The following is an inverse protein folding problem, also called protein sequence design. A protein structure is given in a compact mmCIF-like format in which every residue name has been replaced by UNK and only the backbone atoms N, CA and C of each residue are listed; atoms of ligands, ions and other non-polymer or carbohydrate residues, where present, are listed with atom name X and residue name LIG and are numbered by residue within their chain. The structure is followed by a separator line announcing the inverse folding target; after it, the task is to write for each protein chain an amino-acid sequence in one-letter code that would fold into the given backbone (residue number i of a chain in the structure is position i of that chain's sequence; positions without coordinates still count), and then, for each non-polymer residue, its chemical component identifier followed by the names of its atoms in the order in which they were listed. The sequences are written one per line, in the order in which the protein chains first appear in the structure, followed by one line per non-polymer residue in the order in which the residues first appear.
data_IF_515040960664
#
_entry.id   IF_515040960664
#
_cell.length_a   1.000
_cell.length_b   1.000
_cell.length_c   1.000
_cell.angle_alpha   90.00
_cell.angle_beta   90.00
_cell.angle_gamma   90.00
#
_symmetry.space_group_name_H-M   'P 1'
#
loop_
_entity.id
_entity.type
_entity.pdbx_description
1 polymer ?
#
# COMPACT_ATOMS: atom_id res chain seq x y z
N UNK A 1 -45.81 17.09 -24.86
CA UNK A 1 -44.83 16.89 -25.35
C UNK A 1 -43.76 17.99 -25.14
N UNK A 2 -43.08 17.11 -24.49
CA UNK A 2 -41.97 18.13 -23.72
C UNK A 2 -40.83 17.35 -24.22
N UNK A 3 -39.60 17.76 -24.85
CA UNK A 3 -38.86 16.74 -25.25
C UNK A 3 -37.52 17.23 -23.95
N UNK A 4 -37.20 16.08 -23.29
CA UNK A 4 -35.95 16.19 -22.38
C UNK A 4 -34.68 15.80 -23.13
N UNK A 5 -34.34 17.10 -23.45
CA UNK A 5 -32.92 16.76 -24.13
C UNK A 5 -31.69 16.44 -23.12
N UNK A 6 -31.02 15.13 -23.03
CA UNK A 6 -30.31 14.64 -22.12
C UNK A 6 -29.05 15.55 -22.06
N UNK A 7 -28.75 16.02 -20.66
CA UNK A 7 -27.42 16.99 -20.36
C UNK A 7 -26.61 16.06 -20.49
N UNK A 8 -26.07 15.75 -21.41
CA UNK A 8 -24.25 14.73 -21.24
C UNK A 8 -23.59 15.86 -20.57
N UNK A 9 -23.23 15.97 -18.93
CA UNK A 9 -22.53 16.46 -18.47
C UNK A 9 -21.25 15.83 -18.67
N UNK A 10 -20.20 16.21 -19.46
CA UNK A 10 -19.07 15.94 -19.78
C UNK A 10 -17.79 16.46 -18.55
N UNK A 11 -17.61 15.59 -17.61
CA UNK A 11 -17.22 15.80 -16.15
C UNK A 11 -15.93 16.03 -17.30
N UNK A 12 -15.23 17.27 -17.44
CA UNK A 12 -13.60 17.88 -17.98
C UNK A 12 -12.36 16.78 -16.59
N UNK A 13 -11.74 16.35 -17.24
CA UNK A 13 -10.59 15.04 -16.37
C UNK A 13 -9.98 16.69 -15.35
N UNK A 14 -10.45 16.58 -13.97
CA UNK A 14 -9.86 17.29 -13.81
C UNK A 14 -8.34 16.89 -12.73
N UNK A 15 -7.52 17.72 -13.19
CA UNK A 15 -5.98 17.99 -13.51
C UNK A 15 -5.48 17.91 -12.06
N UNK A 16 -5.25 17.11 -11.04
CA UNK A 16 -4.54 16.61 -9.97
C UNK A 16 -5.54 16.14 -9.11
N UNK A 17 -6.33 15.79 -9.43
CA UNK A 17 -7.26 14.79 -9.29
C UNK A 17 -7.22 13.02 -8.39
N UNK A 18 -6.88 12.75 -7.16
CA UNK A 18 -6.88 11.27 -6.80
C UNK A 18 -8.08 10.89 -7.11
N UNK A 19 -8.20 10.10 -7.51
CA UNK A 19 -9.37 8.91 -7.61
C UNK A 19 -8.85 7.83 -7.12
N UNK A 20 -9.68 7.03 -5.97
CA UNK A 20 -9.65 5.72 -5.42
C UNK A 20 -10.20 4.95 -6.38
N UNK A 21 -9.41 3.84 -7.04
CA UNK A 21 -10.01 3.20 -7.92
C UNK A 21 -10.49 2.06 -7.55
N UNK A 22 -11.63 1.95 -7.26
CA UNK A 22 -12.76 0.78 -6.88
C UNK A 22 -12.51 -0.44 -7.86
N UNK A 23 -12.58 0.02 -9.02
CA UNK A 23 -12.92 -0.93 -10.18
C UNK A 23 -12.58 -0.57 -11.53
N UNK A 24 -11.63 0.62 -12.08
CA UNK A 24 -11.49 1.08 -13.24
C UNK A 24 -10.71 0.70 -14.27
N UNK A 25 -10.83 -0.38 -15.06
CA UNK A 25 -10.79 -0.52 -16.10
C UNK A 25 -9.52 -0.97 -16.81
N UNK A 26 -7.92 -0.36 -15.80
CA UNK A 26 -7.00 -1.43 -16.06
C UNK A 26 -6.75 -2.53 -14.90
N UNK A 27 -6.60 -4.02 -16.00
CA UNK A 27 -6.50 -4.66 -14.74
C UNK A 27 -5.35 -4.29 -14.19
N UNK A 28 -5.04 -3.99 -13.14
CA UNK A 28 -3.94 -4.01 -11.90
C UNK A 28 -3.82 -5.03 -11.47
N UNK A 29 -4.50 -5.69 -10.90
CA UNK A 29 -3.99 -7.00 -10.57
C UNK A 29 -3.15 -7.41 -12.07
N UNK A 30 -3.11 -7.92 -13.20
CA UNK A 30 -2.54 -8.51 -14.35
C UNK A 30 -1.44 -7.89 -14.50
N UNK A 31 -1.50 -6.15 -14.43
CA UNK A 31 0.16 -5.41 -14.47
C UNK A 31 0.74 -5.91 -13.34
N UNK A 32 0.02 -5.49 -11.77
CA UNK A 32 0.97 -6.04 -10.65
C UNK A 32 1.64 -7.55 -11.07
N UNK A 33 0.54 -8.33 -11.50
CA UNK A 33 1.58 -9.81 -11.39
C UNK A 33 2.65 -10.05 -12.33
N UNK A 34 2.68 -9.26 -13.26
CA UNK A 34 3.17 -9.04 -15.02
C UNK A 34 4.49 -8.21 -14.22
N UNK A 35 4.80 -7.31 -13.42
CA UNK A 35 6.01 -6.62 -12.68
C UNK A 35 6.37 -6.78 -11.45
N UNK A 36 5.53 -7.72 -10.53
CA UNK A 36 6.03 -7.83 -8.87
C UNK A 36 7.50 -8.62 -9.40
N UNK A 37 8.45 -8.27 -8.61
CA UNK A 37 9.45 -8.87 -8.50
C UNK A 37 9.33 -10.55 -8.24
N UNK A 38 10.25 -11.33 -8.98
CA UNK A 38 9.75 -12.55 -8.96
C UNK A 38 10.18 -13.43 -7.18
N UNK A 39 10.90 -12.30 -5.83
CA UNK A 39 10.95 -12.63 -5.05
C UNK A 39 9.57 -12.26 -4.27
N UNK A 40 8.46 -11.78 -4.65
CA UNK A 40 7.49 -12.16 -4.27
C UNK A 40 6.10 -12.69 -4.70
N UNK A 41 5.12 -13.16 -4.48
CA UNK A 41 3.80 -13.64 -4.74
C UNK A 41 2.52 -12.52 -4.32
N UNK A 42 2.25 -12.45 -5.47
CA UNK A 42 0.71 -11.37 -5.24
C UNK A 42 -0.09 -12.39 -4.36
N UNK A 43 -0.81 -11.36 -3.66
CA UNK A 43 -2.16 -11.85 -2.09
C UNK A 43 -3.32 -11.24 -2.84
N UNK A 44 -3.24 -9.99 -2.38
CA UNK A 44 -4.12 -9.10 -3.02
C UNK A 44 -3.96 -7.44 -3.00
N UNK A 45 -4.41 -6.34 -3.52
CA UNK A 45 -4.40 -5.05 -3.78
C UNK A 45 -5.02 -4.33 -2.35
N UNK A 46 -4.49 -3.65 -1.41
CA UNK A 46 -4.79 -3.10 -0.48
C UNK A 46 -5.83 -1.97 -1.00
N UNK A 47 -5.20 -0.91 -1.91
CA UNK A 47 -5.34 0.48 -1.96
C UNK A 47 -5.16 0.47 -3.41
N UNK A 48 -5.99 1.01 -4.71
CA UNK A 48 -4.97 1.97 -5.30
C UNK A 48 -5.62 2.81 -6.10
N UNK A 49 -5.09 4.58 -6.02
CA UNK A 49 -4.82 5.42 -6.59
C UNK A 49 -4.75 5.53 -8.01
N UNK A 50 -5.12 6.20 -8.68
CA UNK A 50 -5.48 7.46 -9.92
C UNK A 50 -4.68 8.76 -9.56
N UNK A 51 -3.31 9.07 -9.65
CA UNK A 51 -3.48 10.62 -10.06
C UNK A 51 -3.27 10.79 -11.91
N UNK A 52 -3.76 11.91 -12.46
CA UNK A 52 -3.84 12.37 -13.40
C UNK A 52 -3.54 14.13 -13.19
N UNK A 53 -2.34 14.21 -13.94
CA UNK A 53 -1.44 15.56 -14.07
C UNK A 53 -0.94 15.36 -16.04
N UNK A 54 -0.03 15.82 -15.98
CA UNK A 54 0.53 15.63 -17.19
C UNK A 54 0.97 14.29 -17.74
N UNK A 55 1.02 12.94 -16.89
CA UNK A 55 0.87 11.77 -16.78
C UNK A 55 -0.01 11.17 -16.17
N UNK A 56 -0.33 9.97 -16.32
CA UNK A 56 -1.27 9.18 -15.38
C UNK A 56 -0.09 7.96 -14.19
N UNK A 57 -0.55 8.50 -13.60
CA UNK A 57 0.64 7.82 -12.22
C UNK A 57 -0.66 6.90 -11.40
N UNK A 58 0.18 5.78 -11.10
CA UNK A 58 -1.24 4.76 -10.54
C UNK A 58 -0.27 4.07 -9.29
N UNK A 59 -0.52 4.48 -8.15
CA UNK A 59 -0.22 4.08 -6.83
C UNK A 59 -0.90 2.81 -6.72
N UNK A 60 0.04 1.60 -6.03
CA UNK A 60 -0.92 0.30 -6.01
C UNK A 60 -0.15 -0.16 -4.56
N UNK A 61 -0.91 0.12 -3.51
CA UNK A 61 -0.27 -0.86 -2.34
C UNK A 61 -1.52 -2.44 -2.18
N UNK A 62 -0.48 -3.39 -2.27
CA UNK A 62 -0.84 -4.87 -1.80
C UNK A 62 -0.14 -5.33 -1.51
N UNK A 63 -0.70 -6.47 -0.66
CA UNK A 63 -0.16 -7.72 0.23
C UNK A 63 0.69 -8.72 -0.81
N UNK A 64 1.46 -8.91 -0.37
CA UNK A 64 2.67 -10.16 -1.02
C UNK A 64 3.01 -11.23 0.07
N UNK A 65 3.28 -12.53 -0.47
CA UNK A 65 4.51 -12.82 0.58
C UNK A 65 5.82 -13.20 -0.10
N UNK A 66 6.84 -12.64 0.22
CA UNK A 66 7.87 -13.06 0.13
C UNK A 66 8.63 -14.35 0.08
N UNK A 67 8.72 -15.01 -0.85
CA UNK A 67 9.61 -16.32 -1.44
C UNK A 67 10.83 -16.79 -1.08
N UNK A 68 11.80 -15.44 -0.17
CA UNK A 68 12.98 -15.80 0.20
C UNK A 68 12.72 -15.32 1.85
N UNK A 69 11.43 -15.11 2.37
CA UNK A 69 11.04 -16.11 3.76
C UNK A 69 11.47 -17.01 4.39
N UNK A 70 11.71 -17.30 5.40
CA UNK A 70 12.33 -18.55 6.38
C UNK A 70 10.72 -18.44 7.40
N UNK A 71 9.83 -19.34 6.82
CA UNK A 71 8.25 -19.46 7.57
C UNK A 71 8.39 -19.84 9.04
N UNK A 72 9.56 -20.50 9.15
CA UNK A 72 9.71 -20.57 10.83
C UNK A 72 10.19 -19.70 11.89
N UNK A 73 10.83 -18.91 11.24
CA UNK A 73 11.33 -17.14 11.56
C UNK A 73 11.19 -15.83 11.22
N UNK A 74 10.20 -16.00 10.15
CA UNK A 74 10.10 -14.70 10.24
C UNK A 74 8.34 -14.51 9.13
N UNK A 75 7.90 -13.29 9.67
CA UNK A 75 6.38 -12.94 8.93
C UNK A 75 6.83 -12.79 7.41
N UNK A 76 6.00 -13.81 6.07
CA UNK A 76 6.16 -13.61 5.32
C UNK A 76 5.15 -12.94 4.60
N UNK A 77 4.37 -12.97 4.61
CA UNK A 77 3.40 -11.54 4.48
C UNK A 77 3.83 -10.32 4.80
N UNK A 78 4.61 -9.64 3.47
CA UNK A 78 4.88 -7.85 3.33
C UNK A 78 3.57 -6.71 2.66
N UNK A 79 4.01 -5.76 2.61
CA UNK A 79 3.08 -5.23 2.13
C UNK A 79 4.28 -4.46 1.33
N UNK A 80 3.88 -4.59 -0.08
CA UNK A 80 4.17 -3.62 -1.24
C UNK A 80 3.41 -2.37 -1.59
N UNK A 81 4.10 -1.42 -2.08
CA UNK A 81 3.57 -0.08 -2.72
C UNK A 81 4.32 -0.05 -4.29
N UNK A 82 3.93 -0.20 -5.13
CA UNK A 82 3.79 -0.38 -6.64
C UNK A 82 3.58 1.34 -7.36
N UNK A 83 4.29 1.80 -8.07
CA UNK A 83 3.75 2.74 -8.88
C UNK A 83 3.95 2.74 -10.08
N UNK A 84 3.27 2.69 -10.94
CA UNK A 84 3.22 2.65 -12.35
C UNK A 84 2.96 4.06 -13.66
N UNK A 85 4.13 4.59 -14.10
CA UNK A 85 3.43 5.74 -14.73
C UNK A 85 3.35 5.17 -15.93
N UNK A 86 2.29 6.17 -16.38
CA UNK A 86 1.75 6.45 -18.02
C UNK A 86 2.08 7.80 -18.60
N UNK A 87 2.81 7.74 -19.63
CA UNK A 87 3.16 9.37 -20.04
C UNK A 87 1.72 9.22 -21.36
N UNK A 88 1.43 10.31 -21.11
CA UNK A 88 0.55 10.80 -21.78
C UNK A 88 1.31 12.30 -23.53
N UNK A 89 1.00 11.97 -24.53
CA UNK A 89 -0.41 11.37 -25.07
C UNK A 89 -0.20 9.62 -26.02
N UNK A 90 0.68 8.81 -25.31
CA UNK A 90 0.87 7.78 -26.11
C UNK A 90 0.15 6.73 -25.47
N UNK A 91 -0.49 6.02 -26.46
CA UNK A 91 -1.20 4.42 -25.66
C UNK A 91 -0.36 3.39 -25.59
N UNK A 92 0.85 3.88 -24.70
CA UNK A 92 1.62 2.62 -24.15
C UNK A 92 1.20 2.36 -22.70
N UNK A 93 1.43 0.87 -22.68
CA UNK A 93 1.51 0.57 -21.24
C UNK A 93 1.89 1.17 -20.55
N UNK A 94 0.84 1.43 -18.60
CA UNK A 94 1.76 1.84 -17.62
C UNK A 94 3.06 1.24 -17.64
N UNK A 95 4.18 1.85 -17.02
CA UNK A 95 5.25 1.10 -16.55
C UNK A 95 6.00 1.26 -15.24
N UNK A 96 6.45 0.45 -14.61
CA UNK A 96 6.82 -0.29 -13.53
C UNK A 96 7.74 1.10 -13.34
N UNK A 97 7.33 2.33 -12.23
CA UNK A 97 8.19 3.37 -11.89
C UNK A 97 9.22 3.01 -10.27
N UNK A 98 8.23 2.38 -9.37
CA UNK A 98 9.18 2.10 -8.59
C UNK A 98 8.35 1.00 -7.70
N UNK A 99 8.86 -0.42 -6.81
CA UNK A 99 8.69 -0.77 -6.16
C UNK A 99 9.01 -0.74 -4.58
N UNK A 100 8.11 -1.06 -3.41
CA UNK A 100 8.87 -0.69 -1.77
C UNK A 100 8.25 -2.03 -1.37
N UNK A 101 8.73 -3.12 -1.08
CA UNK A 101 8.18 -3.76 -0.08
C UNK A 101 9.05 -4.09 1.44
N UNK A 102 7.98 -3.60 2.41
CA UNK A 102 8.19 -3.95 3.82
C UNK A 102 7.55 -4.87 4.52
N UNK A 103 8.44 -5.89 5.35
CA UNK A 103 7.81 -6.77 6.37
C UNK A 103 7.61 -6.09 7.64
N UNK A 104 6.01 -5.85 8.01
CA UNK A 104 5.73 -5.08 9.04
C UNK A 104 5.47 -6.30 9.90
N UNK A 105 6.62 -6.44 10.55
CA UNK A 105 6.86 -7.25 12.13
C UNK A 105 5.49 -6.81 12.42
N UNK A 106 4.39 -6.46 12.68
CA UNK A 106 2.99 -6.34 13.60
C UNK A 106 3.79 -7.35 15.17
N UNK A 107 4.72 -6.06 15.63
CA UNK A 107 5.05 -5.84 17.12
C UNK A 107 3.42 -5.63 17.76
N UNK A 108 2.62 -4.89 16.84
CA UNK A 108 1.82 -4.28 18.32
C UNK A 108 0.17 -6.10 18.45
N UNK A 109 0.62 -6.74 18.46
CA UNK A 109 -0.37 -8.22 19.25
C UNK A 109 0.42 -8.39 20.35
N UNK A 110 1.74 -8.32 20.89
CA UNK A 110 2.16 -8.25 22.22
C UNK A 110 1.80 -7.02 23.54
N UNK A 111 2.03 -5.87 22.66
CA UNK A 111 1.69 -4.93 23.22
C UNK A 111 0.09 -4.94 23.45
N UNK A 112 -0.91 -4.60 22.52
CA UNK A 112 -2.19 -5.01 22.65
C UNK A 112 -2.81 -5.86 23.63
N UNK A 113 -2.18 -6.76 23.81
CA UNK A 113 -2.50 -8.00 24.70
C UNK A 113 -2.28 -7.65 25.94
N UNK A 114 -0.80 -6.92 26.35
CA UNK A 114 -0.85 -6.35 27.44
C UNK A 114 -0.53 -5.62 28.23
N UNK A 115 -1.19 -4.93 27.29
CA UNK A 115 -2.21 -3.61 27.99
C UNK A 115 -3.53 -3.76 28.35
N UNK A 116 -4.46 -4.82 27.64
CA UNK A 116 -5.38 -5.50 27.90
C UNK A 116 -5.27 -6.19 29.52
N UNK A 117 -4.34 -6.69 29.67
CA UNK A 117 -3.57 -7.30 31.15
C UNK A 117 -3.72 -6.68 31.98
N UNK A 118 -3.13 -5.55 31.67
CA UNK A 118 -2.45 -4.45 32.68
C UNK A 118 -3.95 -3.63 32.87
N UNK A 119 -4.72 -3.68 34.46
CA UNK A 119 -5.91 -3.30 34.42
C UNK A 119 -5.58 -1.86 34.76
N UNK A 120 -4.31 -1.40 35.52
CA UNK A 120 -4.77 0.11 36.17
C UNK A 120 -3.75 0.93 35.38
N UNK A 121 -3.57 2.33 34.75
CA UNK A 121 -3.66 3.32 33.96
C UNK A 121 -1.83 3.57 34.61
N UNK A 122 -1.91 3.29 35.55
CA UNK A 122 -0.07 3.45 36.12
C UNK A 122 0.60 2.22 35.87
N UNK A 123 0.03 0.77 35.77
CA UNK A 123 0.62 0.02 35.18
C UNK A 123 0.84 -0.04 33.70
N UNK A 124 0.25 0.48 32.72
CA UNK A 124 -0.06 1.36 31.11
C UNK A 124 1.49 1.82 31.24
N UNK A 125 1.03 2.76 32.14
CA UNK A 125 2.48 4.00 31.85
C UNK A 125 3.73 3.57 32.45
N UNK A 126 3.84 2.68 33.53
CA UNK A 126 5.34 2.07 33.85
C UNK A 126 6.03 1.50 32.12
N UNK A 127 4.47 0.54 31.68
CA UNK A 127 4.76 -0.34 30.38
C UNK A 127 5.63 0.70 29.53
N UNK A 128 4.82 1.68 29.11
CA UNK A 128 5.06 2.63 27.79
C UNK A 128 6.52 3.11 28.45
N UNK A 129 6.94 3.50 29.18
CA UNK A 129 8.02 4.21 29.87
C UNK A 129 9.27 3.40 29.66
N UNK A 130 8.83 1.77 29.94
CA UNK A 130 10.02 0.77 29.47
C UNK A 130 10.87 0.50 28.29
N UNK A 131 9.26 1.03 27.26
CA UNK A 131 9.68 0.91 25.84
C UNK A 131 10.73 1.72 25.25
N UNK A 132 10.36 2.75 25.42
CA UNK A 132 11.35 4.10 25.68
C UNK A 132 13.03 3.87 25.28
N UNK A 133 13.07 3.15 27.05
CA UNK A 133 14.50 3.02 27.47
C UNK A 133 15.26 1.76 26.22
N UNK A 134 14.33 1.08 25.43
CA UNK A 134 14.89 0.08 24.15
C UNK A 134 15.54 1.01 23.43
N UNK A 135 16.29 2.20 23.34
CA UNK A 135 17.26 2.39 22.12
C UNK A 135 18.22 1.78 21.96
N UNK A 136 18.19 0.70 21.04
CA UNK A 136 19.56 0.15 20.39
C UNK A 136 20.52 1.39 20.55
N UNK A 137 21.72 0.48 21.27
CA UNK A 137 23.10 1.17 21.02
C UNK A 137 23.86 1.22 19.97
N UNK A 138 23.77 2.11 19.05
CA UNK A 138 24.40 2.06 17.57
C UNK A 138 25.63 1.85 17.67
N UNK A 139 26.05 0.74 16.99
CA UNK A 139 27.38 0.44 17.37
C UNK A 139 28.45 0.79 16.64
N UNK A 140 29.01 1.85 17.46
CA UNK A 140 30.01 2.28 17.07
C UNK A 140 31.47 1.88 17.05
N UNK A 141 31.77 1.66 15.51
CA UNK A 141 32.82 0.32 15.26
C UNK A 141 32.71 0.20 13.81
#
# INVERSE_FOLDING_TARGET
PVSEVPVTTEIAPCTGCETILKSDNIDLEKLVKENLDRDYEFLRIIRAVKQVEDKIVYKVQLEANSRNCNPATDKCNVECNLEFVKSVPFETKPALSSQICVNYVREDVNVANTLKDKASPSEILDFLESLDDQVFPVPSG
#
